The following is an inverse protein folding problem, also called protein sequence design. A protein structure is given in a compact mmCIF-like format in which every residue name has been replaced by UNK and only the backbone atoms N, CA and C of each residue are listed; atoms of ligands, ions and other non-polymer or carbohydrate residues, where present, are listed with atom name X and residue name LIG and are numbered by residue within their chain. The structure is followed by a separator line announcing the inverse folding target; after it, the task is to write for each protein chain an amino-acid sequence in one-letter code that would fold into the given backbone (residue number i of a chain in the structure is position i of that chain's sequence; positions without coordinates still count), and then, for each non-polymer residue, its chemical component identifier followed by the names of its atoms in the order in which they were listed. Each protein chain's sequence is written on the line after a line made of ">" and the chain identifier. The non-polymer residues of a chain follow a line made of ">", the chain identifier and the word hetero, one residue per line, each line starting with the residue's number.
data_IF_591103930364
#
_entry.id   IF_591103930364
#
_cell.length_a   1.000
_cell.length_b   1.000
_cell.length_c   1.000
_cell.angle_alpha   90.00
_cell.angle_beta   90.00
_cell.angle_gamma   90.00
#
_symmetry.space_group_name_H-M   'P 1'
#
loop_
_entity.id
_entity.type
_entity.pdbx_description
1 polymer ?
#
# COMPACT_ATOMS: atom_id res chain seq x y z
N UNK A 1 -11.07 -0.51 24.14
CA UNK A 1 -9.94 -0.61 23.21
C UNK A 1 -10.42 0.53 22.09
N UNK A 2 -11.54 0.50 21.05
CA UNK A 2 -11.56 1.38 20.26
C UNK A 2 -11.63 2.83 20.79
N UNK A 3 -11.89 3.14 21.43
CA UNK A 3 -12.09 4.55 22.05
C UNK A 3 -10.48 5.03 23.18
N UNK A 4 -9.65 4.28 22.71
CA UNK A 4 -8.36 4.16 23.18
C UNK A 4 -7.51 5.19 21.87
N UNK A 5 -8.20 4.73 20.54
CA UNK A 5 -7.52 5.61 19.42
C UNK A 5 -7.89 7.16 19.05
N UNK A 6 -6.52 7.85 18.52
CA UNK A 6 -7.30 9.15 17.96
C UNK A 6 -8.69 8.77 16.64
N UNK A 7 -9.30 10.19 17.34
CA UNK A 7 -10.48 9.72 16.22
C UNK A 7 -10.13 10.32 15.26
N UNK A 8 -10.48 9.65 13.81
CA UNK A 8 -9.52 9.82 12.36
C UNK A 8 -10.19 11.45 11.96
N UNK A 9 -11.63 10.99 12.07
CA UNK A 9 -12.87 12.36 11.41
C UNK A 9 -12.96 12.69 12.98
N UNK A 10 -12.74 14.05 13.50
CA UNK A 10 -12.96 14.43 14.76
C UNK A 10 -15.11 14.88 14.54
N UNK A 11 -15.93 14.68 13.57
CA UNK A 11 -16.79 14.68 13.82
C UNK A 11 -17.66 13.05 14.02
N UNK A 12 -16.92 12.20 13.73
CA UNK A 12 -17.32 10.52 13.56
C UNK A 12 -16.62 9.71 14.88
N UNK A 13 -17.79 9.50 15.35
CA UNK A 13 -17.45 7.95 16.57
C UNK A 13 -17.60 6.95 16.13
N UNK A 14 -16.41 5.85 16.28
CA UNK A 14 -16.84 4.85 15.83
C UNK A 14 -17.80 3.83 16.89
N UNK A 15 -18.54 3.12 16.29
CA UNK A 15 -19.67 2.11 16.78
C UNK A 15 -19.12 0.95 16.57
N UNK A 16 -19.84 -0.17 17.40
CA UNK A 16 -19.60 -1.50 17.74
C UNK A 16 -20.95 -2.09 17.76
N UNK A 17 -20.69 -2.96 16.69
CA UNK A 17 -21.95 -3.81 16.90
C UNK A 17 -21.63 -5.34 16.97
N UNK A 18 -22.42 -6.16 17.13
CA UNK A 18 -22.87 -7.75 17.44
C UNK A 18 -23.23 -8.22 15.70
N UNK A 19 -22.83 -8.92 15.29
CA UNK A 19 -23.16 -9.46 13.86
C UNK A 19 -22.90 -11.06 13.95
N UNK A 20 -24.01 -11.27 13.43
CA UNK A 20 -24.00 -12.58 12.55
C UNK A 20 -24.35 -12.81 11.41
N UNK A 21 -22.98 -13.38 10.12
CA UNK A 21 -23.18 -13.53 9.00
C UNK A 21 -24.17 -14.61 8.76
N UNK A 22 -24.33 -15.40 9.00
CA UNK A 22 -24.93 -17.00 9.21
C UNK A 22 -26.18 -16.76 9.39
N UNK A 23 -26.59 -15.86 10.59
CA UNK A 23 -28.01 -15.64 11.52
C UNK A 23 -28.43 -14.34 11.30
N UNK A 24 -28.08 -13.44 9.52
CA UNK A 24 -28.30 -12.35 9.00
C UNK A 24 -28.45 -11.13 10.64
N UNK A 25 -28.08 -11.77 11.78
CA UNK A 25 -28.34 -10.09 12.89
C UNK A 25 -27.15 -9.42 12.73
N UNK A 26 -27.74 -8.14 12.90
CA UNK A 26 -26.61 -7.02 12.97
C UNK A 26 -26.64 -7.03 11.37
N UNK A 27 -26.76 -7.13 10.31
CA UNK A 27 -25.79 -6.52 9.08
C UNK A 27 -27.05 -5.64 8.65
N UNK A 28 -28.40 -5.14 8.79
CA UNK A 28 -28.77 -4.19 8.64
C UNK A 28 -28.45 -2.95 9.12
N UNK A 29 -28.00 -2.93 11.06
CA UNK A 29 -27.28 -2.01 11.70
C UNK A 29 -25.75 -1.68 11.05
N UNK A 30 -25.45 -2.35 10.65
CA UNK A 30 -24.25 -1.86 10.39
C UNK A 30 -24.02 -1.32 8.87
N UNK A 31 -25.22 -1.70 7.99
CA UNK A 31 -25.22 -0.85 6.88
C UNK A 31 -25.73 0.07 6.89
N UNK A 32 -26.78 0.32 7.59
CA UNK A 32 -27.30 1.68 8.48
C UNK A 32 -25.95 2.69 8.58
N UNK A 33 -24.78 1.75 9.61
CA UNK A 33 -24.13 2.71 10.28
C UNK A 33 -23.34 2.80 9.13
N UNK A 34 -23.14 2.34 7.93
CA UNK A 34 -21.70 2.79 6.97
C UNK A 34 -22.72 4.02 5.67
N UNK A 35 -23.69 3.89 5.67
CA UNK A 35 -24.29 5.08 4.76
C UNK A 35 -24.55 6.39 5.34
N UNK A 36 -24.67 6.32 6.59
CA UNK A 36 -24.95 7.61 7.51
C UNK A 36 -23.26 7.75 7.43
N UNK A 37 -22.30 7.10 7.36
CA UNK A 37 -21.32 7.70 7.22
C UNK A 37 -20.37 8.38 6.21
N UNK A 38 -20.97 7.80 5.16
CA UNK A 38 -20.77 8.16 3.53
C UNK A 38 -21.28 9.50 3.54
N UNK A 39 -22.52 9.36 4.36
CA UNK A 39 -22.95 11.14 3.66
C UNK A 39 -22.26 11.66 4.76
N UNK A 40 -22.14 11.67 5.41
CA UNK A 40 -21.22 12.72 6.42
C UNK A 40 -19.64 12.68 6.02
N UNK A 41 -19.23 12.11 5.55
CA UNK A 41 -17.72 12.21 4.66
C UNK A 41 -17.94 13.04 3.57
N UNK A 42 -19.22 12.52 3.09
CA UNK A 42 -19.22 13.74 1.68
C UNK A 42 -19.84 14.68 2.03
N UNK A 43 -20.63 15.15 2.85
CA UNK A 43 -20.71 16.39 3.43
C UNK A 43 -19.75 17.38 4.04
N UNK A 44 -18.63 16.81 4.26
CA UNK A 44 -17.31 17.29 4.90
C UNK A 44 -16.69 17.43 3.45
N UNK A 45 -16.64 16.89 2.22
CA UNK A 45 -15.95 16.98 0.91
C UNK A 45 -15.10 16.05 1.06
N UNK A 46 -14.53 15.28 2.36
CA UNK A 46 -13.16 14.27 2.23
C UNK A 46 -13.53 13.34 1.82
N UNK A 47 -14.77 12.44 1.14
CA UNK A 47 -14.86 11.73 0.67
C UNK A 47 -14.06 11.96 -0.73
N UNK A 48 -14.22 12.83 -1.21
CA UNK A 48 -13.74 13.28 -2.92
C UNK A 48 -12.25 13.25 -2.72
N UNK A 49 -11.69 13.94 -1.70
CA UNK A 49 -10.29 14.04 -1.63
C UNK A 49 -9.27 12.59 -0.99
N UNK A 50 -10.27 11.89 -0.18
CA UNK A 50 -9.55 10.51 0.12
C UNK A 50 -9.26 9.64 -1.34
N UNK A 51 -10.06 10.02 -2.19
CA UNK A 51 -10.70 9.58 -3.27
C UNK A 51 -9.28 9.45 -4.47
N UNK A 52 -9.15 11.27 -4.52
CA UNK A 52 -8.19 11.23 -5.18
C UNK A 52 -6.52 10.94 -4.72
N UNK A 53 -6.68 10.98 -3.53
CA UNK A 53 -5.18 10.79 -2.47
C UNK A 53 -4.83 8.94 -2.92
N UNK A 54 -6.03 7.97 -2.66
CA UNK A 54 -6.25 6.66 -3.19
C UNK A 54 -5.47 6.69 -4.49
N UNK A 55 -6.08 7.47 -5.52
CA UNK A 55 -5.52 7.30 -7.09
C UNK A 55 -4.40 7.55 -7.85
N UNK A 56 -3.71 8.94 -6.52
CA UNK A 56 -2.59 8.91 -6.68
C UNK A 56 -1.84 8.02 -6.00
N UNK A 57 -1.52 7.05 -4.63
CA UNK A 57 -1.45 6.48 -4.59
C UNK A 57 -1.33 4.88 -5.27
N UNK A 58 -2.57 4.87 -5.77
CA UNK A 58 -2.62 3.72 -6.86
C UNK A 58 -1.54 3.52 -8.04
N UNK A 59 -1.62 5.28 -8.33
CA UNK A 59 -0.95 5.26 -9.68
C UNK A 59 0.91 4.95 -9.38
N UNK A 60 1.18 5.74 -8.48
CA UNK A 60 2.45 5.58 -8.31
C UNK A 60 3.24 3.85 -7.66
N UNK A 61 1.83 3.31 -7.07
CA UNK A 61 1.90 1.45 -6.80
C UNK A 61 2.24 1.11 -7.79
N UNK A 62 0.90 0.73 -8.97
CA UNK A 62 1.52 0.31 -10.31
C UNK A 62 2.84 0.75 -10.84
N UNK A 63 3.10 1.98 -10.89
CA UNK A 63 4.40 2.46 -11.19
C UNK A 63 5.44 1.85 -10.91
N UNK A 64 5.67 1.58 -9.45
CA UNK A 64 7.18 0.88 -8.64
C UNK A 64 6.42 -0.43 -8.87
N UNK A 65 5.75 -1.15 -9.52
CA UNK A 65 5.13 -2.87 -9.47
C UNK A 65 5.59 -2.93 -11.33
N UNK A 66 5.47 -1.94 -11.73
CA UNK A 66 6.38 -2.09 -13.31
C UNK A 66 7.56 -1.99 -13.07
N UNK A 67 8.08 -1.01 -12.48
CA UNK A 67 9.52 -0.86 -12.96
C UNK A 67 9.92 -1.87 -11.69
N UNK A 68 9.46 -2.81 -10.65
CA UNK A 68 9.88 -3.77 -10.18
C UNK A 68 10.07 -5.25 -11.22
N UNK A 69 8.90 -5.27 -11.84
CA UNK A 69 8.57 -6.34 -12.78
C UNK A 69 10.09 -6.37 -13.79
N UNK A 70 10.06 -4.72 -14.53
CA UNK A 70 11.28 -4.34 -15.71
C UNK A 70 12.81 -5.09 -14.92
N UNK A 71 13.04 -5.07 -13.94
CA UNK A 71 13.92 -4.37 -13.50
C UNK A 71 14.48 -5.91 -12.95
N UNK A 72 13.51 -7.09 -12.53
CA UNK A 72 13.94 -8.47 -12.55
C UNK A 72 13.71 -9.14 -13.52
N UNK A 73 13.04 -8.94 -14.50
CA UNK A 73 13.13 -9.54 -15.65
C UNK A 73 14.22 -8.92 -16.75
N UNK A 74 15.04 -7.87 -16.55
CA UNK A 74 16.18 -7.74 -17.00
C UNK A 74 17.38 -8.72 -17.06
N UNK A 75 17.55 -9.25 -18.25
CA UNK A 75 18.81 -10.34 -18.67
C UNK A 75 20.12 -10.18 -17.65
N UNK A 76 20.76 -8.37 -17.81
CA UNK A 76 21.46 -8.39 -16.96
C UNK A 76 21.71 -7.92 -15.46
N UNK A 77 20.71 -7.87 -15.22
CA UNK A 77 20.62 -7.52 -13.84
C UNK A 77 20.55 -8.97 -13.43
N UNK A 78 19.66 -10.13 -14.23
CA UNK A 78 19.31 -11.38 -13.61
C UNK A 78 20.75 -11.86 -13.63
N UNK A 79 21.58 -12.12 -14.74
CA UNK A 79 22.88 -12.51 -14.48
C UNK A 79 23.79 -12.03 -13.36
N UNK A 80 23.38 -10.94 -12.84
CA UNK A 80 24.70 -9.98 -11.96
C UNK A 80 24.10 -10.45 -10.52
N UNK A 81 22.55 -10.64 -10.38
CA UNK A 81 21.79 -10.38 -8.83
C UNK A 81 22.52 -11.22 -8.20
N UNK A 82 22.79 -12.41 -8.31
CA UNK A 82 23.34 -14.14 -7.04
C UNK A 82 24.92 -13.64 -7.12
N UNK A 83 25.56 -13.17 -7.50
CA UNK A 83 26.95 -12.62 -7.36
C UNK A 83 27.35 -11.34 -6.08
N UNK A 84 26.32 -10.61 -6.77
CA UNK A 84 26.00 -9.52 -6.10
C UNK A 84 25.62 -9.49 -4.54
N UNK A 85 24.08 -10.23 -4.48
CA UNK A 85 23.74 -10.89 -3.05
C UNK A 85 24.66 -11.74 -2.19
N UNK A 86 25.46 -12.33 -3.06
CA UNK A 86 26.24 -13.44 -2.02
C UNK A 86 27.11 -12.60 -1.24
N UNK A 87 28.18 -11.16 -2.23
CA UNK A 87 28.55 -10.47 -1.65
C UNK A 87 28.32 -9.53 -0.74
N UNK A 88 27.00 -9.25 -0.83
CA UNK A 88 26.44 -8.52 0.54
C UNK A 88 26.24 -9.02 1.23
N UNK A 89 25.86 -10.70 1.57
CA UNK A 89 25.49 -11.16 2.50
C UNK A 89 26.83 -11.74 3.20
N UNK A 90 28.40 -11.64 2.67
CA UNK A 90 29.52 -12.04 2.98
C UNK A 90 30.14 -10.81 3.55
N UNK A 91 29.53 -9.19 3.46
CA UNK A 91 30.04 -8.46 3.79
C UNK A 91 31.14 -7.58 2.87
N UNK A 92 31.49 -8.29 1.91
CA UNK A 92 32.49 -8.23 1.03
C UNK A 92 32.25 -6.59 0.50
N UNK A 93 30.91 -6.51 -0.29
CA UNK A 93 30.49 -5.17 -0.59
C UNK A 93 29.42 -4.97 0.11
N UNK A 94 28.75 -3.39 0.24
CA UNK A 94 28.21 -2.72 0.72
C UNK A 94 26.51 -2.91 -0.10
N UNK A 95 25.05 -2.75 1.20
CA UNK A 95 24.29 -3.13 0.15
C UNK A 95 24.04 -1.61 -0.69
N UNK A 96 24.65 -0.58 -0.24
CA UNK A 96 24.37 0.19 -1.43
C UNK A 96 25.22 0.41 -2.49
N UNK A 97 26.54 -0.13 -2.56
CA UNK A 97 27.48 -0.48 -3.49
C UNK A 97 26.80 -1.70 -4.71
N UNK A 98 26.03 -2.54 -3.57
CA UNK A 98 25.74 -3.36 -4.77
C UNK A 98 23.88 -3.19 -5.27
N UNK A 99 23.18 -2.54 -4.66
CA UNK A 99 22.07 -2.00 -5.71
C UNK A 99 22.79 -0.69 -6.83
N UNK A 100 23.53 -0.02 -6.12
CA UNK A 100 24.26 0.26 -7.65
C UNK A 100 24.44 -0.27 -8.78
N UNK A 101 25.24 -1.00 -8.42
CA UNK A 101 25.93 -2.02 -9.75
C UNK A 101 24.54 -2.87 -10.24
N UNK A 102 23.25 -3.01 -9.79
CA UNK A 102 22.25 -3.78 -10.47
C UNK A 102 21.62 -2.70 -10.91
N UNK A 103 21.55 -1.39 -10.48
CA UNK A 103 20.99 -0.41 -11.26
C UNK A 103 21.45 0.30 -12.27
N UNK A 104 22.67 0.00 -12.56
CA UNK A 104 23.94 0.39 -13.46
C UNK A 104 23.85 -0.78 -14.98
N UNK A 105 23.42 -1.99 -14.59
CA UNK A 105 23.27 -3.09 -15.27
C UNK A 105 21.88 -2.98 -15.79
N UNK A 106 21.06 -2.75 -15.24
CA UNK A 106 19.33 -1.99 -15.46
C UNK A 106 19.33 -1.17 -16.57
N UNK A 107 19.84 0.40 -16.17
CA UNK A 107 20.73 1.24 -17.29
C UNK A 107 21.05 1.60 -18.23
N UNK A 108 21.81 0.44 -18.24
CA UNK A 108 22.91 0.58 -19.44
C UNK A 108 22.39 0.29 -20.57
N UNK A 109 21.26 -0.89 -20.87
CA UNK A 109 20.36 -1.66 -21.56
C UNK A 109 19.69 -0.44 -22.69
N UNK A 110 19.24 0.49 -21.76
CA UNK A 110 18.45 1.77 -22.64
C UNK A 110 19.79 2.78 -22.97
#
# INVERSE_FOLDING_TARGET
>A
ALRMLPAKYPFWQRSVFLTSALGGRGIDEVWGNITTFIEEIRRNGLLAENRREQLRNLLYGILEGMLKKEFFSCPDVTKLREGIERQVVSAELSPFTGANRLMEAFTRRR
#
